data_IF_677889044442
#
_entry.id   IF_677889044442
#
_cell.length_a   1.000
_cell.length_b   1.000
_cell.length_c   1.000
_cell.angle_alpha   90.00
_cell.angle_beta   90.00
_cell.angle_gamma   90.00
#
_symmetry.space_group_name_H-M   'P 1'
#
loop_
_entity.id
_entity.type
_entity.pdbx_description
1 polymer ?
#
# COMPACT_ATOMS: atom_id res chain seq x y z
N UNK A 1 -6.04 -11.23 10.13
CA UNK A 1 -6.08 -10.31 10.98
C UNK A 1 -7.75 -10.65 11.59
N UNK A 2 -8.09 -10.18 13.29
CA UNK A 2 -9.18 -10.24 13.45
C UNK A 2 -10.44 -8.98 12.85
N UNK A 3 -11.44 -9.12 12.98
CA UNK A 3 -12.24 -8.73 12.29
C UNK A 3 -12.25 -6.77 12.85
N UNK A 4 -12.71 -6.19 12.46
CA UNK A 4 -12.99 -4.72 13.33
C UNK A 4 -14.14 -3.60 12.48
N UNK A 5 -14.87 -2.87 13.17
CA UNK A 5 -15.68 -2.39 12.62
C UNK A 5 -15.14 -0.87 11.92
N UNK A 6 -14.04 -0.52 12.16
CA UNK A 6 -13.65 0.97 11.81
C UNK A 6 -12.02 0.56 11.42
N UNK A 7 -11.18 1.43 10.62
CA UNK A 7 -9.86 1.65 10.57
C UNK A 7 -9.56 2.86 10.54
N UNK A 8 -8.94 3.23 11.93
CA UNK A 8 -7.97 4.38 12.02
C UNK A 8 -7.04 4.75 11.75
N UNK A 9 -6.48 5.46 10.76
CA UNK A 9 -5.58 5.95 10.31
C UNK A 9 -4.68 7.64 10.87
N UNK A 10 -3.90 7.08 11.76
CA UNK A 10 -3.37 8.46 12.49
C UNK A 10 -1.45 8.87 11.83
N UNK A 11 -0.65 10.04 11.60
CA UNK A 11 0.33 10.32 10.95
C UNK A 11 0.73 10.70 12.27
N UNK A 12 1.85 10.36 12.82
CA UNK A 12 2.59 10.53 13.93
C UNK A 12 4.31 10.42 14.06
N UNK A 13 4.77 11.34 14.85
CA UNK A 13 6.42 11.10 14.56
C UNK A 13 6.52 9.98 15.89
N UNK A 14 5.99 9.42 16.74
CA UNK A 14 6.15 8.87 17.81
C UNK A 14 5.26 7.67 17.63
N UNK A 15 5.51 6.57 18.20
CA UNK A 15 4.86 5.10 18.36
C UNK A 15 4.24 5.74 20.02
N UNK A 16 2.62 5.91 20.00
CA UNK A 16 1.29 5.88 20.45
C UNK A 16 1.42 4.55 21.13
N UNK A 17 1.68 3.92 22.20
CA UNK A 17 1.69 2.46 22.69
C UNK A 17 -0.18 2.16 23.64
N UNK A 18 -0.70 3.20 24.01
CA UNK A 18 -1.98 3.31 24.61
C UNK A 18 -3.21 3.13 23.92
N UNK A 19 -3.20 2.34 22.90
CA UNK A 19 -4.32 2.55 21.50
C UNK A 19 -4.98 0.91 21.96
N UNK A 20 -6.34 1.25 22.66
CA UNK A 20 -6.65 0.13 22.63
C UNK A 20 -7.36 0.10 21.46
N UNK A 21 -7.26 -1.33 20.68
CA UNK A 21 -7.54 -2.03 19.17
C UNK A 21 -7.52 -3.18 19.25
N UNK A 22 -8.23 -4.02 18.50
CA UNK A 22 -8.04 -5.13 17.93
C UNK A 22 -6.90 -5.54 17.08
N UNK A 23 -5.99 -4.58 16.49
CA UNK A 23 -4.93 -4.78 16.07
C UNK A 23 -4.01 -3.63 15.57
N UNK A 24 -2.90 -3.49 15.24
CA UNK A 24 -2.30 -2.36 15.30
C UNK A 24 -1.24 -2.63 13.74
N UNK A 25 -0.90 -1.82 12.94
CA UNK A 25 0.02 -1.68 12.02
C UNK A 25 0.52 -0.60 12.20
N UNK A 26 2.30 -0.31 12.04
CA UNK A 26 2.55 1.11 11.88
C UNK A 26 3.52 1.28 10.77
N UNK A 27 3.86 1.67 10.02
CA UNK A 27 5.02 1.63 9.13
C UNK A 27 5.90 3.19 8.62
N UNK A 28 6.95 3.39 8.23
CA UNK A 28 7.17 4.58 8.02
C UNK A 28 6.97 4.43 6.24
N UNK A 29 7.01 5.65 5.74
CA UNK A 29 7.13 6.16 4.42
C UNK A 29 8.75 6.03 4.09
N UNK A 30 9.34 5.73 3.25
CA UNK A 30 10.53 5.98 2.15
C UNK A 30 11.06 6.22 1.06
N UNK A 31 12.31 6.15 0.92
CA UNK A 31 12.54 6.54 -0.38
C UNK A 31 12.34 5.26 -1.20
N UNK A 32 12.23 6.06 -2.37
CA UNK A 32 12.04 4.97 -3.88
C UNK A 32 12.96 3.67 -4.16
N UNK A 33 12.73 2.43 -3.89
CA UNK A 33 13.86 1.68 -4.19
C UNK A 33 14.26 0.74 -5.58
N UNK A 34 13.06 1.00 -6.01
CA UNK A 34 13.11 -0.16 -7.15
C UNK A 34 13.12 1.02 -8.70
N UNK A 35 12.29 2.13 -8.54
CA UNK A 35 11.96 2.88 -9.95
C UNK A 35 12.93 3.85 -10.32
N UNK A 36 13.38 3.91 -11.28
CA UNK A 36 14.09 4.74 -12.06
C UNK A 36 13.67 5.85 -12.51
N UNK A 37 14.36 6.91 -12.91
CA UNK A 37 13.95 8.24 -13.10
C UNK A 37 12.95 8.83 -13.86
N UNK A 38 12.84 8.06 -15.14
CA UNK A 38 11.72 8.40 -15.65
C UNK A 38 10.31 7.59 -15.38
N UNK A 39 10.24 6.79 -14.74
CA UNK A 39 9.28 5.86 -13.49
C UNK A 39 9.09 7.46 -12.95
N UNK A 40 9.96 7.74 -12.18
CA UNK A 40 9.50 8.45 -10.93
C UNK A 40 9.29 9.50 -11.20
N UNK A 41 9.74 10.22 -12.87
CA UNK A 41 8.77 12.01 -13.36
C UNK A 41 7.96 11.39 -13.87
N UNK A 42 7.30 10.26 -14.00
CA UNK A 42 6.01 9.62 -14.45
C UNK A 42 4.56 9.90 -13.49
N UNK A 43 5.34 9.64 -11.94
CA UNK A 43 4.56 9.25 -10.71
C UNK A 43 4.62 10.47 -10.19
N UNK A 44 5.32 11.16 -10.21
CA UNK A 44 4.89 12.95 -9.85
C UNK A 44 4.22 13.50 -10.59
N UNK A 45 4.32 13.17 -11.63
CA UNK A 45 2.94 14.18 -12.89
C UNK A 45 1.87 13.24 -12.89
N UNK A 46 1.91 12.22 -12.28
CA UNK A 46 0.02 11.64 -12.78
C UNK A 46 -0.50 11.13 -11.51
N UNK A 47 0.54 10.89 -10.02
CA UNK A 47 -0.31 10.21 -8.80
C UNK A 47 -0.65 11.83 -8.05
N UNK A 48 -2.49 11.61 -8.20
CA UNK A 48 -2.88 12.42 -7.37
C UNK A 48 -2.85 12.32 -5.72
N UNK A 49 -3.00 12.52 -4.71
CA UNK A 49 -2.96 12.51 -3.04
C UNK A 49 -4.41 12.10 -2.90
N UNK A 50 -4.94 11.54 -1.38
CA UNK A 50 -5.61 11.11 -0.73
C UNK A 50 -6.60 12.03 -0.47
N UNK A 51 -6.66 13.12 -0.48
CA UNK A 51 -7.44 14.05 0.13
C UNK A 51 -8.61 14.57 -1.08
N UNK A 52 -9.13 13.92 -1.66
CA UNK A 52 -9.59 13.87 -2.71
C UNK A 52 -11.16 13.60 -2.59
N UNK A 53 -12.47 14.63 -2.87
CA UNK A 53 -13.79 14.37 -1.85
C UNK A 53 -14.22 13.31 -2.84
N UNK A 54 -13.86 12.73 -4.04
CA UNK A 54 -14.37 11.85 -4.77
C UNK A 54 -13.88 10.01 -4.64
N UNK A 55 -12.46 10.68 -3.67
CA UNK A 55 -12.28 9.10 -3.01
C UNK A 55 -12.82 8.25 -2.09
N UNK A 56 -13.52 7.85 -2.11
CA UNK A 56 -14.84 7.53 -1.12
C UNK A 56 -14.62 6.08 -1.12
N UNK A 57 -13.38 5.28 -1.16
CA UNK A 57 -13.41 3.86 -0.59
C UNK A 57 -11.96 3.54 -0.66
N UNK A 58 -11.30 2.88 0.14
CA UNK A 58 -9.73 2.69 0.46
C UNK A 58 -9.75 1.12 0.27
N UNK A 59 -8.39 0.16 0.26
CA UNK A 59 -7.78 -0.22 0.64
C UNK A 59 -6.77 -0.34 1.39
N UNK A 60 -6.71 -1.48 2.73
CA UNK A 60 -5.24 -2.05 3.53
C UNK A 60 -4.75 -2.97 2.95
N UNK A 61 -3.71 -3.34 2.41
CA UNK A 61 -3.31 -4.29 1.85
C UNK A 61 -2.00 -4.91 2.77
N UNK A 62 -1.88 -4.76 3.96
CA UNK A 62 -0.57 -5.61 4.62
C UNK A 62 -0.06 -7.06 3.66
N UNK A 63 1.33 -6.48 3.38
CA UNK A 63 2.34 -7.35 2.60
C UNK A 63 3.15 -8.24 3.20
N UNK A 64 3.84 -9.63 2.93
CA UNK A 64 4.95 -10.29 3.77
C UNK A 64 5.78 -10.85 2.66
N UNK A 65 6.93 -10.06 1.94
CA UNK A 65 7.32 -10.72 1.08
C UNK A 65 8.19 -12.12 1.97
N UNK A 66 8.62 -13.28 1.58
CA UNK A 66 9.24 -14.36 1.89
C UNK A 66 11.17 -14.29 2.27
N UNK A 67 11.60 -14.90 2.92
CA UNK A 67 13.05 -14.95 2.94
C UNK A 67 13.72 -15.22 1.96
N UNK A 68 13.28 -15.64 0.72
CA UNK A 68 13.65 -16.31 -0.34
C UNK A 68 14.26 -14.71 -0.90
N UNK A 69 12.97 -13.92 -1.16
CA UNK A 69 13.09 -12.77 -1.68
C UNK A 69 14.52 -11.88 -1.00
N UNK A 70 14.35 -11.52 0.29
CA UNK A 70 15.10 -10.96 0.63
C UNK A 70 16.86 -11.41 0.58
N UNK A 71 16.69 -12.65 0.10
CA UNK A 71 18.02 -12.92 -0.33
C UNK A 71 18.61 -12.63 -1.84
N UNK A 72 17.61 -12.02 -2.31
CA UNK A 72 18.16 -11.83 -3.89
C UNK A 72 18.33 -10.26 -3.58
N UNK A 73 19.94 -10.20 -4.59
CA UNK A 73 20.51 -8.79 -4.62
C UNK A 73 19.34 -7.97 -5.41
N UNK A 74 20.01 -6.50 -5.71
CA UNK A 74 18.78 -5.13 -6.14
C UNK A 74 18.64 -5.44 -7.29
N UNK A 75 19.38 -5.85 -8.16
CA UNK A 75 19.06 -5.65 -9.64
C UNK A 75 18.02 -7.77 -9.82
N UNK A 76 18.38 -8.58 -9.23
CA UNK A 76 17.45 -9.64 -9.62
C UNK A 76 15.89 -9.32 -8.82
N UNK A 77 15.98 -8.46 -7.68
CA UNK A 77 14.67 -7.94 -7.37
C UNK A 77 14.19 -6.98 -8.05
N UNK A 78 14.97 -6.30 -8.65
CA UNK A 78 14.43 -4.87 -9.98
C UNK A 78 14.00 -6.26 -11.35
N UNK A 79 14.93 -7.03 -12.15
CA UNK A 79 14.15 -7.59 -12.80
C UNK A 79 12.96 -7.96 -12.52
N UNK A 80 12.79 -9.12 -11.31
CA UNK A 80 11.01 -10.07 -11.16
C UNK A 80 10.05 -8.52 -10.73
N UNK A 81 10.32 -7.25 -10.50
CA UNK A 81 9.48 -6.73 -9.72
C UNK A 81 9.01 -5.92 -11.11
N UNK A 82 9.79 -5.84 -12.42
CA UNK A 82 9.02 -4.73 -13.77
C UNK A 82 9.51 -5.53 -15.06
N UNK A 83 10.17 -6.23 -14.93
CA UNK A 83 11.14 -6.67 -16.37
C UNK A 83 9.75 -8.16 -16.83
N UNK A 84 9.78 -8.52 -15.37
CA UNK A 84 8.80 -10.28 -15.40
C UNK A 84 7.42 -9.99 -14.91
N UNK A 85 7.40 -8.96 -13.98
CA UNK A 85 5.60 -8.58 -13.51
C UNK A 85 5.16 -6.70 -14.18
N UNK A 86 6.02 -6.29 -14.29
CA UNK A 86 5.29 -4.85 -14.93
C UNK A 86 4.67 -4.33 -13.69
N UNK A 87 5.43 -4.45 -12.70
CA UNK A 87 4.46 -4.20 -11.65
C UNK A 87 4.59 -2.24 -11.69
N UNK A 88 5.32 -1.63 -11.95
CA UNK A 88 5.74 -0.21 -11.77
C UNK A 88 4.49 0.15 -13.55
N UNK A 89 4.73 -0.30 -14.56
CA UNK A 89 4.26 -0.20 -15.70
C UNK A 89 2.53 0.00 -15.52
N UNK A 90 1.95 -1.42 -15.26
CA UNK A 90 0.81 -2.04 -14.86
C UNK A 90 0.28 -0.82 -14.01
N UNK A 91 1.05 -0.77 -12.72
CA UNK A 91 0.68 0.38 -11.40
C UNK A 91 0.10 1.91 -12.32
N UNK A 92 0.63 2.43 -13.43
CA UNK A 92 0.41 3.76 -14.49
C UNK A 92 -0.49 3.35 -14.88
N UNK A 93 -1.34 2.30 -15.16
CA UNK A 93 -2.36 2.42 -15.89
C UNK A 93 -3.69 2.71 -15.14
N UNK A 94 -3.52 2.94 -13.54
CA UNK A 94 -4.53 3.03 -12.74
C UNK A 94 -4.58 4.88 -11.98
N UNK A 95 -3.17 5.03 -12.69
CA UNK A 95 -3.56 6.51 -12.53
C UNK A 95 -4.04 7.85 -13.14
N UNK A 96 -4.60 8.87 -13.23
CA UNK A 96 -4.73 9.30 -11.64
C UNK A 96 -5.87 9.05 -10.69
N UNK A 97 -6.42 7.46 -11.34
CA UNK A 97 -7.83 7.24 -10.68
C UNK A 97 -7.31 6.40 -9.54
N UNK A 98 -6.42 6.01 -8.74
CA UNK A 98 -6.08 5.16 -7.77
C UNK A 98 -4.90 5.99 -7.17
N UNK A 99 -5.18 6.92 -6.16
CA UNK A 99 -4.07 7.23 -5.23
C UNK A 99 -3.69 6.22 -4.39
N UNK A 100 -2.48 6.23 -3.67
CA UNK A 100 -1.03 5.01 -3.59
C UNK A 100 -0.34 5.72 -2.31
N UNK A 101 0.01 4.91 -1.38
CA UNK A 101 0.88 4.92 -0.52
C UNK A 101 1.30 3.37 -0.33
N UNK A 102 3.36 3.72 -0.05
CA UNK A 102 3.76 2.62 1.09
C UNK A 102 4.08 2.73 2.04
N UNK A 103 4.02 2.12 3.07
CA UNK A 103 4.77 2.17 4.07
C UNK A 103 5.50 0.65 4.69
N UNK A 104 6.85 1.03 4.74
CA UNK A 104 7.57 0.16 4.99
C UNK A 104 7.59 -0.24 6.70
N UNK A 105 7.40 -1.52 7.18
CA UNK A 105 7.37 -2.17 8.50
C UNK A 105 8.69 -3.06 8.71
N UNK A 106 9.14 -3.59 8.29
CA UNK A 106 10.06 -4.48 8.15
C UNK A 106 11.09 -3.96 9.46
N UNK A 107 11.21 -2.78 9.31
CA UNK A 107 12.58 -2.18 10.73
C UNK A 107 11.63 -1.38 11.84
N UNK A 108 10.73 -2.16 12.27
CA UNK A 108 9.62 -1.62 13.36
C UNK A 108 9.75 -2.49 14.06
N UNK A 109 10.18 -4.10 13.57
CA UNK A 109 9.84 -5.35 14.41
C UNK A 109 8.53 -5.50 14.80
N UNK A 110 7.27 -5.67 14.38
CA UNK A 110 6.13 -5.77 15.03
C UNK A 110 5.45 -6.94 15.16
N UNK A 111 4.63 -6.89 15.91
CA UNK A 111 3.84 -7.99 16.35
C UNK A 111 3.26 -8.67 15.15
N UNK A 112 2.91 -7.92 14.00
CA UNK A 112 2.39 -8.79 12.79
C UNK A 112 3.24 -8.67 11.84
N UNK A 113 3.63 -9.70 11.63
CA UNK A 113 4.57 -9.96 10.11
C UNK A 113 4.78 -9.52 8.96
N UNK A 114 3.88 -8.66 8.54
CA UNK A 114 3.57 -7.45 7.50
C UNK A 114 4.58 -6.78 7.36
N UNK A 115 5.33 -6.66 6.30
CA UNK A 115 6.57 -5.84 6.17
C UNK A 115 6.56 -4.75 5.09
N UNK A 116 5.24 -4.84 4.42
CA UNK A 116 4.69 -3.77 3.54
C UNK A 116 3.24 -3.24 4.18
N UNK A 117 3.14 -2.30 4.13
CA UNK A 117 1.52 -1.78 4.12
C UNK A 117 1.34 -1.10 3.05
N UNK A 118 0.15 -0.93 1.89
CA UNK A 118 0.00 -0.63 0.48
C UNK A 118 -1.53 0.16 0.99
N UNK A 119 -1.88 1.18 0.90
CA UNK A 119 -3.11 2.23 1.13
C UNK A 119 -3.35 3.05 -0.07
N UNK A 120 -4.32 2.27 -0.50
CA UNK A 120 -5.36 3.29 -1.87
C UNK A 120 -6.24 3.67 -1.70
N UNK A 121 -6.29 5.13 -2.00
CA UNK A 121 -7.78 5.91 -1.69
C UNK A 121 -8.54 5.66 -3.43
N UNK A 122 -9.53 5.57 -3.67
CA UNK A 122 -10.40 5.35 -5.20
C UNK A 122 -11.93 5.69 -4.97
N UNK A 123 -12.17 6.14 -6.82
CA UNK A 123 -13.40 6.01 -6.61
C UNK A 123 -14.81 5.25 -6.54
N UNK A 124 -15.93 4.99 -6.22
CA UNK A 124 -16.83 4.05 -5.92
C UNK A 124 -16.85 3.26 -7.14
N UNK A 125 -16.95 3.59 -8.59
CA UNK A 125 -16.94 3.30 -9.68
C UNK A 125 -15.71 2.55 -10.46
N UNK A 126 -14.55 2.53 -9.52
CA UNK A 126 -13.56 1.63 -9.82
C UNK A 126 -13.32 0.57 -9.06
N UNK A 127 -13.69 -0.77 -9.44
CA UNK A 127 -13.47 -2.00 -8.97
C UNK A 127 -11.83 -2.42 -8.51
N UNK A 128 -11.81 -2.17 -7.20
CA UNK A 128 -10.47 -2.41 -7.16
C UNK A 128 -10.77 -4.61 -6.41
N UNK A 129 -11.32 -4.64 -6.33
CA UNK A 129 -12.13 -6.12 -5.48
C UNK A 129 -11.54 -7.04 -6.99
N UNK A 130 -11.93 -6.95 -8.21
CA UNK A 130 -11.50 -7.72 -9.27
C UNK A 130 -10.44 -7.37 -10.55
N UNK A 131 -9.69 -5.65 -10.03
CA UNK A 131 -8.78 -5.40 -10.86
C UNK A 131 -7.43 -6.52 -10.54
N UNK A 132 -6.52 -6.00 -11.62
CA UNK A 132 -5.41 -6.83 -11.79
C UNK A 132 -4.24 -5.80 -10.56
N UNK A 133 -4.73 -5.17 -10.34
CA UNK A 133 -3.91 -4.23 -9.44
C UNK A 133 -3.62 -4.94 -7.91
N UNK A 134 -4.83 -5.96 -7.50
CA UNK A 134 -4.38 -6.71 -6.06
C UNK A 134 -3.88 -8.13 -6.61
N UNK A 135 -4.19 -8.24 -7.91
CA UNK A 135 -3.03 -10.01 -8.38
C UNK A 135 -1.82 -9.04 -8.42
N UNK A 136 -1.09 -8.06 -8.87
CA UNK A 136 -0.14 -7.53 -9.28
C UNK A 136 0.62 -6.89 -8.01
N UNK A 137 -0.27 -6.26 -7.13
CA UNK A 137 0.79 -5.99 -5.94
C UNK A 137 1.03 -7.20 -5.10
N UNK A 138 -0.14 -8.17 -5.05
CA UNK A 138 -0.26 -9.31 -4.66
C UNK A 138 1.56 -10.40 -5.41
N UNK A 139 1.41 -10.61 -6.10
CA UNK A 139 2.32 -11.70 -7.02
C UNK A 139 2.12 -13.00 -6.45
N UNK A 140 1.42 -13.31 -4.96
CA UNK A 140 1.29 -14.57 -4.38
C UNK A 140 -0.07 -14.28 -2.95
N UNK A 141 -0.58 -14.88 -3.61
CA UNK A 141 -2.26 -14.90 -3.05
C UNK A 141 -1.88 -13.97 -1.51
N UNK A 142 -3.00 -12.80 -0.96
CA UNK A 142 -2.64 -12.20 0.07
C UNK A 142 -4.25 -12.47 0.97
N UNK A 143 -3.85 -13.52 1.64
CA UNK A 143 -5.17 -13.99 2.52
C UNK A 143 -6.20 -13.04 3.14
N UNK A 144 -5.81 -11.90 2.79
CA UNK A 144 -6.46 -10.57 3.60
C UNK A 144 -6.26 -8.78 3.62
N UNK A 145 -7.27 -8.98 2.31
CA UNK A 145 -7.31 -7.47 1.43
C UNK A 145 -8.39 -7.18 2.50
N UNK A 146 -8.27 -6.08 3.26
CA UNK A 146 -9.58 -5.01 3.56
C UNK A 146 -9.65 -4.17 2.83
N UNK A 147 -10.82 -4.22 2.09
CA UNK A 147 -11.48 -3.39 1.83
C UNK A 147 -12.51 -2.42 2.56
N UNK A 148 -12.13 -1.61 2.68
CA UNK A 148 -13.48 -0.54 3.78
C UNK A 148 -14.00 0.55 3.06
N UNK A 149 -14.93 0.86 3.17
CA UNK A 149 -15.87 2.31 2.42
C UNK A 149 -15.93 2.96 3.76
N UNK A 150 -15.05 4.22 2.69
CA UNK A 150 -15.17 5.38 4.07
C UNK A 150 -16.04 6.29 4.04
N UNK A 151 -16.18 6.30 5.63
CA UNK A 151 -17.47 6.82 5.93
C UNK A 151 -16.91 8.31 6.58
N UNK A 152 -17.22 9.37 5.53
CA UNK A 152 -16.87 10.74 5.82
C UNK A 152 -17.49 11.30 7.05
N UNK A 153 -16.64 12.11 7.92
CA UNK A 153 -15.33 13.18 7.64
C UNK A 153 -14.32 12.07 8.18
N UNK A 154 -13.07 12.35 6.95
CA UNK A 154 -11.82 11.62 6.97
C UNK A 154 -11.11 12.99 7.68
N UNK A 155 -10.58 13.05 8.53
CA UNK A 155 -9.64 14.16 8.98
C UNK A 155 -8.16 13.44 9.29
N UNK A 156 -7.76 14.01 8.02
CA UNK A 156 -5.76 13.56 8.44
C UNK A 156 -5.68 14.77 9.57
N UNK A 157 -5.27 14.59 10.77
CA UNK A 157 -4.82 15.17 11.89
C UNK A 157 -3.12 15.14 11.58
#
# INVERSE_FOLDING_TARGET
MPSADRLEVVESPSINSSVQSAWVLRGVTSNLRYTNRAEADTLNDKQEGFNRPQATRAALIPLRKNAAWWKLAQDERRHILEEDSHHITIGFEYLPAVARRLHHSRELHELFDSRLLSWYGYQPNISMGQSRVCSLVCGCYAPAAAIWQLRSPFSFV
#
